data_IF_258188842863
#
_entry.id   IF_258188842863
#
_cell.length_a   1.000
_cell.length_b   1.000
_cell.length_c   1.000
_cell.angle_alpha   90.00
_cell.angle_beta   90.00
_cell.angle_gamma   90.00
#
_symmetry.space_group_name_H-M   'P 1'
#
loop_
_entity.id
_entity.type
_entity.pdbx_description
1 polymer ?
#
# COMPACT_ATOMS: atom_id res chain seq x y z
N UNK A 1 2.18 36.55 7.70
CA UNK A 1 2.28 34.98 6.63
C UNK A 1 2.03 34.14 7.24
N UNK A 2 1.05 33.41 6.42
CA UNK A 2 1.14 32.17 7.23
C UNK A 2 2.57 30.95 6.94
N UNK A 3 2.97 30.12 7.49
CA UNK A 3 4.03 29.62 7.53
C UNK A 3 4.08 28.49 6.48
N UNK A 4 4.94 28.33 5.22
CA UNK A 4 4.61 27.83 4.01
C UNK A 4 5.05 26.05 5.06
N UNK A 5 4.28 25.47 4.00
CA UNK A 5 4.15 23.57 5.01
C UNK A 5 5.25 23.36 5.07
N UNK A 6 6.56 23.09 4.44
CA UNK A 6 8.08 22.75 5.06
C UNK A 6 8.09 23.09 6.55
N UNK A 7 8.10 24.30 6.69
CA UNK A 7 8.29 25.40 7.63
C UNK A 7 6.97 24.91 8.93
N UNK A 8 6.38 24.28 8.80
CA UNK A 8 4.74 23.90 9.57
C UNK A 8 5.69 22.31 10.09
N UNK A 9 5.92 21.66 8.99
CA UNK A 9 6.49 20.00 8.93
C UNK A 9 7.65 20.31 9.95
N UNK A 10 8.78 21.17 9.76
CA UNK A 10 9.55 21.25 10.82
C UNK A 10 9.91 21.45 11.77
N UNK A 11 8.59 21.93 12.47
CA UNK A 11 8.65 23.04 13.74
C UNK A 11 7.58 22.04 14.54
N UNK A 12 6.75 21.02 13.58
CA UNK A 12 6.52 19.82 14.65
C UNK A 12 7.34 18.86 14.74
N UNK A 13 8.34 18.65 13.60
CA UNK A 13 9.22 17.58 13.64
C UNK A 13 10.08 17.86 14.92
N UNK A 14 10.60 19.30 15.24
CA UNK A 14 11.67 19.70 16.59
C UNK A 14 11.31 19.35 17.67
N UNK A 15 9.78 19.44 18.00
CA UNK A 15 9.20 19.07 19.05
C UNK A 15 8.74 17.63 19.06
N UNK A 16 9.06 16.72 18.33
CA UNK A 16 8.80 15.48 18.64
C UNK A 16 10.16 14.54 18.61
N UNK A 17 9.61 13.33 19.41
CA UNK A 17 11.19 12.39 19.96
C UNK A 17 10.48 11.31 19.36
N UNK A 18 9.52 10.55 19.37
CA UNK A 18 9.18 9.23 18.72
C UNK A 18 7.99 9.19 17.95
N UNK A 19 8.04 9.20 16.93
CA UNK A 19 7.04 9.46 15.56
C UNK A 19 6.63 7.90 15.04
N UNK A 20 5.77 8.01 14.82
CA UNK A 20 4.74 6.78 14.23
C UNK A 20 5.02 7.05 12.73
N UNK A 21 5.64 6.51 12.25
CA UNK A 21 5.09 6.70 10.51
C UNK A 21 3.78 5.31 9.47
N UNK A 22 3.11 5.35 9.36
CA UNK A 22 1.74 4.74 8.12
C UNK A 22 2.08 4.85 7.15
N UNK A 23 1.88 3.73 6.70
CA UNK A 23 1.51 3.49 5.12
C UNK A 23 0.92 3.25 4.54
N UNK A 24 -0.45 4.66 3.53
CA UNK A 24 -1.24 3.95 2.73
C UNK A 24 -1.53 2.82 2.15
N UNK A 25 -2.53 2.30 1.56
CA UNK A 25 -2.11 0.80 0.76
C UNK A 25 -2.48 1.11 -0.59
N UNK A 26 -2.28 2.12 -0.94
CA UNK A 26 -2.37 2.93 -2.61
C UNK A 26 -1.37 1.93 -3.37
N UNK A 27 -0.92 2.91 -4.43
CA UNK A 27 0.44 2.35 -5.03
C UNK A 27 1.73 1.93 -3.95
N UNK A 28 2.11 1.05 -3.38
CA UNK A 28 2.72 0.04 -2.94
C UNK A 28 4.47 0.95 -2.76
N UNK A 29 4.77 0.77 -4.06
CA UNK A 29 6.00 1.61 -4.09
C UNK A 29 6.29 3.13 -3.51
N UNK A 30 5.29 3.81 -3.94
CA UNK A 30 4.75 5.50 -3.35
C UNK A 30 4.81 5.42 -1.87
N UNK A 31 3.87 4.24 -1.34
CA UNK A 31 3.49 4.70 -0.35
C UNK A 31 5.50 4.06 0.51
N UNK A 32 6.13 3.12 0.19
CA UNK A 32 6.99 2.51 0.81
C UNK A 32 8.28 3.72 0.44
N UNK A 33 8.28 4.03 -0.73
CA UNK A 33 9.08 5.35 -0.95
C UNK A 33 9.12 6.36 0.31
N UNK A 34 8.28 6.96 -0.39
CA UNK A 34 7.87 7.83 0.98
C UNK A 34 7.86 7.73 2.56
N UNK A 35 7.40 6.80 2.88
CA UNK A 35 7.75 6.45 4.05
C UNK A 35 9.33 6.14 4.61
N UNK A 36 10.30 4.85 4.14
CA UNK A 36 11.30 4.92 4.16
C UNK A 36 12.19 5.73 4.19
N UNK A 37 12.08 6.71 3.19
CA UNK A 37 12.67 8.02 2.63
C UNK A 37 12.82 8.80 3.93
N UNK A 38 11.23 9.01 4.94
CA UNK A 38 10.74 9.84 5.81
C UNK A 38 11.83 9.46 7.42
N UNK A 39 11.72 7.98 7.23
CA UNK A 39 12.36 7.23 8.15
C UNK A 39 13.73 7.73 8.26
N UNK A 40 14.41 7.53 7.10
CA UNK A 40 16.15 7.96 7.17
C UNK A 40 16.16 9.17 7.49
N UNK A 41 15.35 10.45 6.98
CA UNK A 41 15.62 11.52 7.12
C UNK A 41 15.52 11.77 8.76
N UNK A 42 14.54 11.38 9.45
CA UNK A 42 14.11 11.39 10.71
C UNK A 42 15.47 10.68 11.41
N UNK A 43 15.88 10.09 11.16
CA UNK A 43 17.11 9.00 11.66
C UNK A 43 18.17 9.91 11.26
N UNK A 44 18.60 10.73 10.55
CA UNK A 44 19.61 11.89 10.49
C UNK A 44 19.32 13.54 11.49
N UNK A 45 18.19 13.54 11.56
CA UNK A 45 18.18 14.51 12.28
C UNK A 45 17.63 14.12 14.07
N UNK A 46 18.21 13.05 14.65
CA UNK A 46 18.45 12.14 15.52
C UNK A 46 16.88 11.98 16.30
N UNK A 47 15.80 11.84 15.17
CA UNK A 47 14.57 11.55 15.80
C UNK A 47 14.05 10.05 15.57
N UNK A 48 13.87 9.26 16.86
CA UNK A 48 13.17 8.04 16.79
C UNK A 48 12.27 8.04 16.22
N UNK A 49 12.08 6.63 15.23
CA UNK A 49 10.69 6.77 14.14
C UNK A 49 10.54 4.97 14.40
N UNK A 50 9.60 4.59 14.12
CA UNK A 50 9.18 3.53 13.72
C UNK A 50 8.05 3.42 12.63
N UNK A 51 7.91 2.59 11.23
CA UNK A 51 7.62 2.28 10.47
C UNK A 51 6.56 1.22 10.57
N UNK A 52 5.18 1.61 10.13
CA UNK A 52 3.87 0.38 10.35
C UNK A 52 3.59 0.04 9.14
N UNK A 53 3.60 -1.21 9.11
CA UNK A 53 3.45 -1.99 7.51
C UNK A 53 2.39 -2.66 7.49
N UNK A 54 1.24 -2.48 7.24
CA UNK A 54 0.20 -3.27 6.70
C UNK A 54 0.78 -4.36 6.41
N UNK A 55 0.02 -5.55 6.69
CA UNK A 55 0.31 -6.74 6.18
C UNK A 55 0.55 -7.35 5.02
N UNK A 56 1.49 -6.68 4.09
CA UNK A 56 1.85 -6.97 3.35
C UNK A 56 2.55 -8.52 2.97
N UNK A 57 1.51 -9.74 2.62
CA UNK A 57 2.08 -10.80 2.57
C UNK A 57 3.34 -10.99 1.46
N UNK A 58 3.00 -10.65 -0.14
CA UNK A 58 3.50 -10.83 -0.90
C UNK A 58 4.20 -10.28 -1.50
N UNK A 59 4.87 -9.10 -1.56
CA UNK A 59 5.12 -7.73 -1.89
C UNK A 59 6.43 -7.14 -2.21
N UNK A 60 7.15 -7.20 -0.90
CA UNK A 60 8.65 -6.68 -0.53
C UNK A 60 9.96 -7.03 -0.94
N UNK A 61 8.96 -8.30 -1.82
CA UNK A 61 10.58 -8.80 -2.68
C UNK A 61 10.67 -8.31 -3.58
N UNK A 62 10.00 -7.43 -4.33
CA UNK A 62 10.50 -6.21 -5.56
C UNK A 62 11.24 -5.22 -4.94
N UNK A 63 11.18 -5.04 -3.74
CA UNK A 63 11.78 -3.57 -3.16
C UNK A 63 12.86 -4.61 -2.10
N UNK A 64 13.21 -5.50 -2.76
CA UNK A 64 14.37 -5.53 -1.76
C UNK A 64 16.17 -5.33 -2.11
N UNK A 65 16.33 -4.45 -3.04
CA UNK A 65 16.94 -4.04 -3.33
C UNK A 65 16.99 -2.28 -2.27
N UNK A 66 16.45 -1.45 -2.11
CA UNK A 66 16.08 -0.53 -0.94
C UNK A 66 16.70 -1.14 0.61
N UNK A 67 17.38 -0.21 1.43
CA UNK A 67 17.50 -0.44 2.61
C UNK A 67 16.27 0.48 2.93
N UNK A 68 15.96 -1.22 4.03
CA UNK A 68 15.04 -1.17 4.56
C UNK A 68 14.94 -0.44 6.54
N UNK A 69 13.89 0.17 6.35
CA UNK A 69 14.20 0.51 8.39
C UNK A 69 14.47 -0.76 9.18
N UNK A 70 15.24 -0.14 10.06
CA UNK A 70 15.19 -1.23 11.20
C UNK A 70 14.11 -1.24 12.45
N UNK A 71 13.47 -0.47 12.73
CA UNK A 71 12.28 -0.28 13.08
C UNK A 71 11.02 -0.08 12.50
N UNK A 72 10.60 -1.24 12.11
CA UNK A 72 9.18 -1.73 11.46
C UNK A 72 8.40 -2.61 12.66
N UNK A 73 7.12 -2.42 12.05
CA UNK A 73 5.90 -3.54 12.83
C UNK A 73 5.36 -3.08 12.05
N UNK A 74 4.26 -4.71 12.48
CA UNK A 74 3.04 -4.88 11.34
C UNK A 74 1.93 -4.07 12.64
N UNK A 75 1.82 -4.09 13.53
CA UNK A 75 0.76 -3.94 14.66
C UNK A 75 1.45 -2.75 16.20
N UNK A 76 0.46 -2.53 16.28
CA UNK A 76 0.36 -1.38 17.33
C UNK A 76 0.33 -1.98 18.85
N UNK A 77 0.28 -3.52 18.77
CA UNK A 77 0.75 -4.63 20.21
C UNK A 77 2.22 -3.57 21.06
N UNK A 78 1.35 -2.67 22.32
CA UNK A 78 2.23 -2.76 23.15
C UNK A 78 2.71 -0.97 22.83
N UNK A 79 2.57 -0.07 22.07
CA UNK A 79 1.97 1.46 22.00
C UNK A 79 1.94 2.09 23.15
N UNK A 80 1.26 1.45 23.92
CA UNK A 80 0.87 1.93 25.05
C UNK A 80 0.63 0.91 26.41
N UNK A 81 1.08 1.66 27.48
CA UNK A 81 1.59 0.77 28.55
C UNK A 81 0.02 1.32 29.45
N UNK A 82 0.37 0.05 29.97
CA UNK A 82 -0.84 0.07 31.42
C UNK A 82 0.12 0.65 32.76
N UNK A 83 -0.59 1.32 33.36
CA UNK A 83 0.22 2.19 34.65
C UNK A 83 -0.81 1.91 35.61
N UNK A 84 -0.16 1.00 36.79
CA UNK A 84 -0.82 1.14 37.93
C UNK A 84 -0.23 1.60 38.71
N UNK A 85 -1.06 2.86 39.65
CA UNK A 85 -0.34 3.53 40.12
C UNK A 85 -1.14 3.33 41.88
N UNK A 86 0.24 3.76 42.90
CA UNK A 86 -0.12 3.87 44.32
C UNK A 86 -0.04 5.07 44.74
N UNK A 87 -0.52 5.56 45.37
CA UNK A 87 -0.34 6.54 46.27
C UNK A 87 0.71 6.01 47.69
N UNK A 88 1.74 6.37 47.86
CA UNK A 88 2.58 6.15 48.56
C UNK A 88 2.84 7.08 50.27
N UNK A 89 2.09 7.82 49.79
CA UNK A 89 2.03 9.05 50.75
C UNK A 89 1.93 8.48 52.33
N UNK A 90 1.28 7.85 52.19
CA UNK A 90 0.72 7.18 53.82
C UNK A 90 1.44 5.38 54.38
N UNK A 91 1.96 5.13 53.34
CA UNK A 91 2.31 3.84 53.12
C UNK A 91 3.52 3.34 52.05
N UNK A 92 4.90 3.45 52.47
CA UNK A 92 5.78 3.21 51.75
C UNK A 92 5.86 1.95 50.89
N UNK A 93 6.28 1.28 49.46
CA UNK A 93 6.53 0.29 49.14
C UNK A 93 7.89 -0.46 49.33
N UNK A 94 7.94 -1.21 50.07
CA UNK A 94 9.41 -2.20 50.29
C UNK A 94 9.21 -3.43 49.00
N UNK A 95 9.13 -3.35 48.90
CA UNK A 95 8.87 -4.66 47.95
C UNK A 95 8.05 -4.74 46.73
N UNK A 96 8.52 -4.76 45.60
CA UNK A 96 7.22 -5.25 44.69
C UNK A 96 8.22 -6.53 43.56
N UNK A 97 6.84 -7.32 43.40
CA UNK A 97 7.84 -8.61 43.17
C UNK A 97 5.93 -9.24 42.18
N UNK A 98 7.09 -9.82 40.54
CA UNK A 98 5.89 -10.54 39.90
C UNK A 98 6.18 -12.10 39.66
N UNK A 99 5.00 -13.00 39.30
CA UNK A 99 4.72 -14.15 38.88
C UNK A 99 3.77 -14.29 38.35
N UNK A 100 4.04 -14.80 36.59
CA UNK A 100 3.42 -15.11 35.72
C UNK A 100 3.11 -16.58 36.04
N UNK A 101 1.99 -17.00 35.34
CA UNK A 101 1.37 -18.14 35.03
C UNK A 101 0.66 -18.25 34.09
N UNK A 102 0.10 -19.11 33.31
CA UNK A 102 -0.70 -19.36 31.67
C UNK A 102 -1.52 -18.12 31.49
N UNK A 103 -2.08 -17.88 32.79
CA UNK A 103 -3.07 -16.54 32.68
C UNK A 103 -3.44 -15.78 33.44
N UNK A 104 -2.32 -15.68 33.99
CA UNK A 104 -2.34 -14.58 35.14
C UNK A 104 -1.11 -13.68 35.59
N UNK A 105 -0.81 -12.85 35.85
CA UNK A 105 0.55 -11.87 35.87
C UNK A 105 -0.15 -11.08 37.19
N UNK A 106 0.23 -11.96 38.23
CA UNK A 106 0.25 -11.28 39.92
C UNK A 106 1.55 -10.58 40.57
N UNK A 107 1.01 -9.36 40.88
CA UNK A 107 2.00 -8.21 41.45
C UNK A 107 1.99 -8.27 42.96
N UNK A 108 2.90 -8.81 43.36
CA UNK A 108 3.09 -8.63 45.11
C UNK A 108 3.54 -7.56 45.38
N UNK A 109 2.55 -6.53 46.07
CA UNK A 109 3.16 -5.34 46.65
C UNK A 109 3.60 -5.05 48.26
N UNK A 110 5.18 -5.36 48.67
CA UNK A 110 4.76 -5.02 49.83
C UNK A 110 5.17 -3.69 50.74
N UNK A 111 4.46 -3.21 51.73
CA UNK A 111 4.23 -1.72 52.30
C UNK A 111 5.44 -2.50 53.53
N UNK A 112 5.28 -0.65 54.09
CA UNK A 112 6.15 -0.68 54.88
C UNK A 112 5.33 -1.36 56.23
N UNK A 113 3.88 -0.91 56.12
CA UNK A 113 3.35 -1.02 57.32
C UNK A 113 2.32 -1.86 57.18
N UNK A 114 1.16 -2.27 57.80
CA UNK A 114 -0.42 -2.84 57.72
C UNK A 114 -0.04 -3.37 56.19
N UNK A 115 -1.41 -2.41 55.51
CA UNK A 115 -1.82 -3.04 54.36
C UNK A 115 -2.05 -2.02 53.38
N UNK A 116 -2.52 -2.50 52.36
CA UNK A 116 -2.61 -1.21 51.35
C UNK A 116 -4.41 -1.27 51.04
N UNK A 117 -4.55 0.09 51.27
CA UNK A 117 -6.23 0.10 51.04
C UNK A 117 -6.41 0.38 49.45
N UNK A 118 -7.51 -0.41 49.09
CA UNK A 118 -7.61 -0.33 47.57
C UNK A 118 -8.11 0.69 47.08
N UNK A 119 -8.47 1.62 47.71
CA UNK A 119 -8.54 3.09 47.49
C UNK A 119 -7.68 3.47 46.76
N UNK A 120 -6.36 3.35 47.11
CA UNK A 120 -4.97 4.02 47.00
C UNK A 120 -4.36 3.64 45.39
N UNK A 121 -5.06 2.40 44.82
CA UNK A 121 -5.25 2.19 43.43
C UNK A 121 -5.84 3.17 42.10
N UNK A 122 -4.96 3.64 41.48
CA UNK A 122 -5.84 4.17 40.20
C UNK A 122 -5.34 3.18 38.92
N UNK A 123 -5.93 3.12 38.28
CA UNK A 123 -5.31 2.70 36.99
C UNK A 123 -5.29 3.85 36.16
N UNK A 124 -4.14 4.14 35.40
CA UNK A 124 -4.07 5.43 34.49
C UNK A 124 -3.25 4.53 33.32
N UNK A 125 -4.38 5.05 32.01
CA UNK A 125 -4.19 4.82 30.74
C UNK A 125 -3.55 5.84 30.78
N UNK A 126 -2.00 4.78 30.24
CA UNK A 126 -0.70 5.55 30.06
C UNK A 126 -0.70 6.20 28.21
N UNK A 127 -0.23 7.16 28.08
CA UNK A 127 -0.07 7.87 27.02
C UNK A 127 0.80 7.13 26.24
N UNK A 128 0.56 7.20 25.21
CA UNK A 128 1.09 6.57 23.90
C UNK A 128 2.39 6.67 23.96
N UNK A 129 3.19 5.39 23.52
CA UNK A 129 5.26 5.77 23.19
C UNK A 129 5.22 7.10 22.43
N UNK A 130 4.16 6.85 21.27
CA UNK A 130 4.67 8.34 20.08
C UNK A 130 3.98 9.43 20.56
N UNK A 131 4.60 10.58 19.98
CA UNK A 131 4.32 11.82 20.35
C UNK A 131 3.46 12.18 18.60
N UNK A 132 3.73 11.84 17.49
CA UNK A 132 3.46 12.56 16.90
C UNK A 132 3.36 11.37 15.72
N UNK A 133 2.16 10.89 14.78
CA UNK A 133 1.45 10.11 13.85
C UNK A 133 1.98 10.92 12.18
N UNK A 134 2.41 10.49 11.42
CA UNK A 134 3.16 10.90 9.89
C UNK A 134 2.41 9.84 8.87
N UNK A 135 1.30 9.57 8.58
CA UNK A 135 0.65 9.00 7.12
C UNK A 135 0.71 9.63 6.08
N UNK A 136 1.23 8.49 5.24
CA UNK A 136 1.21 8.52 4.09
C UNK A 136 0.88 8.44 3.34
N UNK A 137 0.70 8.35 1.75
CA UNK A 137 -0.19 7.99 0.93
C UNK A 137 -1.50 7.89 1.02
N UNK A 138 -2.53 8.24 1.99
CA UNK A 138 -3.58 7.70 2.27
C UNK A 138 -4.69 8.94 2.34
N UNK A 139 -5.86 8.69 1.40
CA UNK A 139 -7.06 9.60 1.51
C UNK A 139 -7.89 9.80 2.92
N UNK A 140 -8.28 8.53 3.91
CA UNK A 140 -8.72 8.41 4.65
C UNK A 140 -8.03 7.53 6.06
N UNK A 141 -8.30 7.83 7.00
CA UNK A 141 -7.98 6.53 8.07
C UNK A 141 -8.58 5.37 8.04
N UNK A 142 -9.49 5.22 7.45
CA UNK A 142 -10.04 3.99 7.47
C UNK A 142 -9.23 2.98 6.45
N UNK A 143 -8.53 3.43 5.22
CA UNK A 143 -7.63 2.74 4.02
C UNK A 143 -6.32 2.32 4.83
N UNK A 144 -6.04 2.88 6.03
CA UNK A 144 -5.13 1.93 6.44
C UNK A 144 -5.76 0.55 7.59
N UNK A 145 -6.89 0.18 6.91
CA UNK A 145 -7.00 -1.00 7.95
C UNK A 145 -6.55 -1.56 8.90
N UNK A 146 -6.88 -2.53 9.38
CA UNK A 146 -6.77 -3.27 10.32
C UNK A 146 -6.29 -2.38 11.62
N UNK A 147 -4.81 -1.78 11.21
CA UNK A 147 -3.82 -1.18 11.96
C UNK A 147 -4.84 0.28 12.76
N UNK A 148 -5.53 0.94 11.88
CA UNK A 148 -6.43 1.93 12.31
C UNK A 148 -7.71 1.34 12.63
N UNK A 149 -8.30 0.36 12.83
CA UNK A 149 -9.34 -0.35 13.43
C UNK A 149 -9.13 -0.93 14.68
N UNK A 150 -8.17 -1.35 14.95
CA UNK A 150 -7.84 -2.10 16.09
C UNK A 150 -6.92 -0.96 16.93
N UNK A 151 -6.66 -0.01 16.57
CA UNK A 151 -5.84 1.48 17.58
C UNK A 151 -6.66 2.73 17.05
N UNK A 152 -8.05 2.77 16.98
CA UNK A 152 -8.56 4.17 16.11
C UNK A 152 -8.55 5.68 17.41
N UNK A 153 -8.00 5.27 18.86
CA UNK A 153 -7.25 5.66 19.91
C UNK A 153 -6.08 6.74 19.52
N UNK A 154 -5.49 6.25 18.90
CA UNK A 154 -3.80 6.70 18.67
C UNK A 154 -4.10 8.09 17.60
N UNK A 155 -5.18 7.55 16.61
CA UNK A 155 -5.54 9.11 15.66
C UNK A 155 -6.11 10.57 16.35
N UNK A 156 -6.26 9.81 17.77
CA UNK A 156 -6.88 11.51 18.12
C UNK A 156 -6.17 12.03 19.37
N UNK A 157 -5.53 10.98 20.16
CA UNK A 157 -4.86 11.10 21.36
C UNK A 157 -3.70 12.22 21.05
N UNK A 158 -3.16 11.49 19.43
CA UNK A 158 -1.67 11.78 19.24
C UNK A 158 -2.18 13.27 18.04
N UNK A 159 -1.00 13.87 18.04
CA UNK A 159 -0.86 14.47 16.70
C UNK A 159 -0.96 13.95 15.67
N UNK A 160 -1.83 14.21 14.50
CA UNK A 160 -0.99 13.74 13.46
C UNK A 160 -1.12 14.70 11.95
N UNK A 161 0.25 14.15 11.17
CA UNK A 161 0.42 14.96 10.12
C UNK A 161 -0.11 14.01 8.84
N UNK A 162 -0.80 14.62 7.93
CA UNK A 162 -1.66 13.61 6.73
C UNK A 162 -0.32 14.33 5.66
N UNK A 163 0.37 13.59 4.76
CA UNK A 163 0.92 13.85 3.62
C UNK A 163 0.66 12.58 2.45
N UNK A 164 -0.45 13.58 1.30
CA UNK A 164 -0.76 12.77 0.53
C UNK A 164 -1.21 13.66 -0.87
N UNK A 165 -1.48 13.04 -2.39
CA UNK A 165 -1.56 13.92 -3.27
C UNK A 165 -3.26 13.25 -3.87
N UNK A 166 -4.11 12.56 -3.02
CA UNK A 166 -5.24 12.19 -3.54
C UNK A 166 -5.94 13.30 -3.31
N UNK A 167 -7.04 13.31 -4.29
CA UNK A 167 -7.99 14.62 -4.82
C UNK A 167 -9.28 14.36 -3.44
N UNK A 168 -9.37 13.19 -3.32
CA UNK A 168 -10.57 12.95 -2.53
C UNK A 168 -10.23 13.16 -0.99
N UNK A 169 -9.00 13.55 -0.37
CA UNK A 169 -8.23 13.38 1.31
C UNK A 169 -9.00 14.04 1.77
N UNK A 170 -9.38 13.45 2.90
CA UNK A 170 -10.16 14.23 4.20
C UNK A 170 -9.99 15.28 4.88
N UNK A 171 -8.42 15.27 4.60
CA UNK A 171 -7.74 16.38 5.13
C UNK A 171 -7.79 15.98 6.89
N UNK A 172 -7.89 14.69 7.39
CA UNK A 172 -7.75 14.03 8.63
C UNK A 172 -6.76 14.52 9.70
N UNK A 173 -5.92 14.80 9.44
CA UNK A 173 -4.37 15.43 9.49
C UNK A 173 -4.95 16.32 10.77
N UNK A 174 -3.92 16.87 11.74
CA UNK A 174 -3.78 18.83 12.63
C UNK A 174 -3.65 19.19 12.03
N UNK A 175 -1.55 18.38 10.47
CA UNK A 175 -1.30 19.20 9.67
C UNK A 175 -1.44 18.40 8.56
N UNK A 176 -2.19 18.94 7.41
CA UNK A 176 -2.23 18.32 6.03
C UNK A 176 -1.47 19.09 5.05
N UNK A 177 -0.66 18.39 4.46
CA UNK A 177 0.02 18.75 3.37
C UNK A 177 -0.24 17.74 1.91
N UNK A 178 -1.48 18.19 1.25
CA UNK A 178 -1.79 17.38 0.46
C UNK A 178 -1.76 18.32 -0.89
N UNK A 179 -1.14 17.85 -1.75
CA UNK A 179 -0.89 18.11 -3.38
C UNK A 179 -1.57 17.57 -4.25
N UNK A 180 -2.94 17.95 -4.66
CA UNK A 180 -3.52 16.81 -6.30
C UNK A 180 -2.82 17.34 -7.01
N UNK A 181 -1.92 18.00 -7.52
CA UNK A 181 -0.78 18.17 -8.67
C UNK A 181 0.25 17.65 -8.47
N UNK A 182 0.66 17.12 -7.02
CA UNK A 182 1.83 16.29 -7.51
C UNK A 182 1.33 14.89 -7.74
N UNK A 183 2.94 13.82 -8.77
CA UNK A 183 2.54 12.82 -9.58
C UNK A 183 2.44 11.71 -8.05
N UNK A 184 2.70 11.89 -6.83
CA UNK A 184 3.10 11.28 -6.15
C UNK A 184 3.01 11.25 -4.22
N UNK A 185 3.40 10.85 -3.53
CA UNK A 185 3.22 11.17 -1.95
C UNK A 185 4.77 11.46 -2.15
N UNK A 186 5.43 10.31 -2.52
CA UNK A 186 7.06 10.68 -2.62
C UNK A 186 8.01 11.83 -3.29
N UNK A 187 7.24 12.51 -4.50
CA UNK A 187 7.18 13.76 -4.89
C UNK A 187 6.90 15.27 -3.92
N UNK A 188 6.00 14.91 -3.11
CA UNK A 188 5.69 15.63 -1.72
C UNK A 188 6.94 15.49 -0.94
N UNK A 189 7.04 14.61 -0.55
CA UNK A 189 8.06 14.25 0.46
C UNK A 189 9.50 14.34 0.13
N UNK A 190 9.97 14.52 -0.96
CA UNK A 190 10.86 14.79 -1.93
C UNK A 190 11.40 16.61 -1.51
N UNK A 191 10.24 17.02 -2.14
CA UNK A 191 10.34 19.02 -1.91
C UNK A 191 10.62 19.09 -0.68
N UNK A 192 9.91 18.90 0.29
CA UNK A 192 9.74 18.77 1.63
C UNK A 192 11.07 19.00 2.26
N UNK A 193 11.60 17.58 2.49
CA UNK A 193 13.33 17.24 2.64
C UNK A 193 14.00 18.13 2.09
N UNK A 194 13.92 18.51 0.75
CA UNK A 194 14.98 19.82 0.36
C UNK A 194 15.08 20.71 0.77
N UNK A 195 13.46 21.30 1.15
CA UNK A 195 13.00 22.90 1.76
C UNK A 195 13.55 22.72 3.34
N UNK A 196 13.68 21.60 4.02
CA UNK A 196 13.93 21.46 5.51
C UNK A 196 15.33 21.11 5.44
N UNK A 197 16.16 20.50 4.76
CA UNK A 197 17.07 20.12 4.96
C UNK A 197 17.87 19.63 4.13
N UNK A 198 18.43 19.95 2.95
CA UNK A 198 18.56 19.29 1.86
C UNK A 198 20.20 18.80 1.89
N UNK A 199 20.87 18.60 2.80
CA UNK A 199 22.32 18.12 3.09
C UNK A 199 22.40 16.74 3.53
N UNK A 200 20.64 16.88 4.59
CA UNK A 200 20.70 15.23 4.42
C UNK A 200 19.53 14.55 3.26
N UNK A 201 19.28 14.76 2.65
CA UNK A 201 18.82 14.31 0.83
C UNK A 201 20.16 13.42 0.94
N UNK A 202 20.25 12.11 1.05
CA UNK A 202 21.93 11.17 1.04
C UNK A 202 20.80 9.83 -0.86
N UNK A 203 22.38 9.52 -0.77
CA UNK A 203 21.64 8.05 -1.61
C UNK A 203 20.44 7.16 -1.23
N UNK A 204 20.35 6.80 -0.23
CA UNK A 204 19.17 5.82 0.62
C UNK A 204 18.16 6.56 0.37
N UNK A 205 18.07 7.60 0.82
CA UNK A 205 16.73 8.80 0.46
C UNK A 205 16.49 9.49 -0.51
N UNK A 206 17.33 9.77 -1.46
CA UNK A 206 17.08 9.77 -2.79
C UNK A 206 16.64 8.42 -3.32
N UNK A 207 17.16 6.83 -3.34
CA UNK A 207 16.71 5.83 -3.71
C UNK A 207 15.36 5.63 -3.78
N UNK A 208 15.05 5.95 -2.24
CA UNK A 208 13.79 5.49 -1.90
C UNK A 208 12.38 6.86 -2.51
N UNK A 209 12.94 7.49 -2.76
CA UNK A 209 11.92 8.81 -3.02
C UNK A 209 12.00 8.38 -4.86
N UNK A 210 12.83 7.89 -5.44
CA UNK A 210 12.78 8.10 -6.87
C UNK A 210 12.27 6.66 -7.08
N UNK A 211 12.21 5.91 -6.22
CA UNK A 211 11.80 4.47 -6.51
C UNK A 211 10.03 4.83 -6.26
N UNK A 212 9.70 5.56 -5.44
CA UNK A 212 7.81 5.59 -5.30
C UNK A 212 7.22 6.77 -6.48
N UNK A 213 8.12 7.66 -6.73
CA UNK A 213 7.97 8.44 -8.09
C UNK A 213 7.75 7.57 -9.60
N UNK A 214 9.05 6.90 -9.41
CA UNK A 214 8.88 5.60 -10.90
C UNK A 214 8.03 5.05 -10.96
N UNK A 215 6.91 4.00 -9.73
CA UNK A 215 5.73 3.31 -9.22
C UNK A 215 4.87 3.85 -9.26
N UNK A 216 4.42 5.18 -8.99
CA UNK A 216 3.24 5.96 -9.03
C UNK A 216 2.96 6.53 -10.30
N UNK A 217 3.76 6.73 -10.98
CA UNK A 217 4.53 7.15 -12.52
C UNK A 217 4.56 6.27 -13.96
N UNK A 218 4.46 4.96 -13.10
CA UNK A 218 5.11 3.73 -14.29
C UNK A 218 6.28 3.65 -15.35
N UNK A 219 6.82 4.44 -14.52
CA UNK A 219 8.45 4.71 -15.31
C UNK A 219 8.28 6.14 -16.28
N UNK A 220 7.15 7.19 -15.48
CA UNK A 220 6.78 8.48 -16.27
C UNK A 220 6.17 8.09 -17.40
N UNK A 221 5.31 7.18 -18.11
CA UNK A 221 3.91 7.11 -18.81
C UNK A 221 2.93 6.89 -18.82
N UNK A 222 2.26 7.23 -17.18
CA UNK A 222 1.35 7.83 -16.80
C UNK A 222 0.53 9.66 -16.94
N UNK A 223 -0.43 9.66 -16.98
CA UNK A 223 -0.66 11.11 -17.48
C UNK A 223 -0.46 11.82 -15.82
N UNK A 224 -0.44 11.36 -14.96
CA UNK A 224 -0.22 12.03 -13.61
C UNK A 224 1.70 12.85 -13.61
N UNK A 225 2.02 12.36 -14.81
CA UNK A 225 4.10 12.33 -15.03
C UNK A 225 4.06 14.25 -15.38
N UNK A 226 4.56 14.82 -14.19
CA UNK A 226 4.61 16.50 -14.52
C UNK A 226 6.08 16.77 -14.76
N UNK A 227 5.71 17.95 -15.23
CA UNK A 227 7.30 18.74 -15.26
C UNK A 227 8.27 18.95 -14.36
N UNK A 228 7.50 18.63 -13.19
CA UNK A 228 8.14 18.65 -11.79
C UNK A 228 8.51 17.40 -11.19
N UNK A 229 7.69 16.77 -11.37
CA UNK A 229 7.96 14.97 -11.16
C UNK A 229 9.18 14.86 -11.95
N UNK A 230 9.67 15.25 -13.23
CA UNK A 230 10.73 14.72 -14.08
C UNK A 230 11.79 15.75 -13.05
N UNK A 231 11.85 16.50 -12.92
CA UNK A 231 12.92 17.82 -12.71
C UNK A 231 13.45 17.29 -10.76
N UNK A 232 12.21 16.77 -9.76
CA UNK A 232 13.08 15.91 -8.51
C UNK A 232 13.19 14.96 -8.87
N UNK A 233 13.09 14.20 -9.72
CA UNK A 233 13.74 12.97 -10.34
C UNK A 233 14.94 13.11 -10.92
N UNK A 234 15.45 13.75 -11.42
CA UNK A 234 16.80 14.32 -12.01
C UNK A 234 17.75 14.93 -10.79
N UNK A 235 17.05 15.87 -9.64
CA UNK A 235 17.83 16.03 -8.56
C UNK A 235 17.84 14.91 -7.89
N UNK A 236 17.21 13.52 -7.24
CA UNK A 236 17.34 12.45 -6.59
C UNK A 236 18.01 11.67 -7.33
N UNK A 237 18.60 11.66 -8.26
CA UNK A 237 19.59 10.81 -9.03
C UNK A 237 21.10 12.05 -9.54
N UNK A 238 20.76 12.87 -9.46
CA UNK A 238 21.75 13.62 -8.71
C UNK A 238 22.89 13.55 -7.43
N UNK A 239 21.92 12.93 -6.16
CA UNK A 239 21.90 12.51 -4.94
C UNK A 239 22.67 11.31 -5.07
N UNK A 240 22.13 10.35 -5.95
CA UNK A 240 23.11 9.13 -6.02
C UNK A 240 21.73 8.12 -6.36
N UNK A 241 20.41 8.03 -6.86
CA UNK A 241 19.46 7.65 -6.95
C UNK A 241 19.89 6.71 -8.49
N UNK A 242 19.77 5.57 -8.31
CA UNK A 242 19.59 4.40 -9.58
C UNK A 242 18.85 4.40 -9.98
N UNK A 243 18.51 4.74 -11.60
CA UNK A 243 16.93 4.70 -12.01
C UNK A 243 17.21 3.62 -12.82
N UNK A 244 17.80 2.95 -12.96
CA UNK A 244 18.32 1.48 -14.06
C UNK A 244 18.03 0.46 -12.81
N UNK A 245 18.78 0.46 -11.68
CA UNK A 245 18.45 -0.31 -10.87
C UNK A 245 17.12 -0.85 -10.23
N UNK A 246 16.19 0.76 -10.05
CA UNK A 246 14.99 0.60 -9.59
C UNK A 246 14.30 0.43 -11.08
N UNK A 247 14.04 0.55 -12.37
CA UNK A 247 13.07 -0.01 -13.15
C UNK A 247 13.72 -1.43 -13.22
N UNK A 248 15.19 -1.57 -13.38
CA UNK A 248 15.29 -3.59 -12.91
C UNK A 248 14.42 -4.18 -12.55
N UNK A 249 14.17 -3.46 -11.12
CA UNK A 249 13.65 -4.81 -10.11
C UNK A 249 11.91 -4.55 -10.03
N UNK A 250 11.71 -2.95 -10.27
CA UNK A 250 10.06 -3.12 -10.14
C UNK A 250 9.43 -3.57 -11.74
N UNK A 251 10.31 -3.34 -12.66
CA UNK A 251 9.26 -3.53 -13.93
C UNK A 251 10.16 -4.58 -14.84
N UNK A 252 11.40 -5.20 -14.43
CA UNK A 252 12.35 -6.13 -15.51
C UNK A 252 12.50 -7.59 -14.85
N UNK A 253 12.31 -7.51 -13.44
CA UNK A 253 12.11 -8.80 -13.16
C UNK A 253 10.89 -9.21 -12.78
N UNK A 254 10.74 -9.87 -13.64
CA UNK A 254 8.93 -11.19 -13.93
C UNK A 254 9.89 -12.60 -13.24
N UNK A 255 9.37 -12.93 -12.55
CA UNK A 255 9.32 -14.25 -11.85
C UNK A 255 8.67 -15.63 -13.50
N UNK A 256 9.55 -16.30 -14.07
CA UNK A 256 10.12 -17.28 -14.89
C UNK A 256 8.74 -17.54 -15.21
N UNK A 257 8.07 -18.17 -14.05
CA UNK A 257 6.99 -18.81 -14.25
C UNK A 257 5.66 -17.68 -14.75
N UNK A 258 5.91 -16.48 -14.78
CA UNK A 258 4.75 -15.72 -15.14
C UNK A 258 5.23 -15.45 -16.88
N UNK A 259 6.29 -15.10 -17.08
CA UNK A 259 7.37 -15.10 -18.41
C UNK A 259 6.67 -16.44 -18.93
N UNK A 260 6.45 -17.61 -18.65
CA UNK A 260 6.05 -18.78 -19.10
C UNK A 260 4.41 -18.84 -19.19
N UNK A 261 3.84 -18.55 -18.72
CA UNK A 261 2.40 -18.77 -18.53
C UNK A 261 1.86 -17.10 -19.69
N UNK A 262 2.66 -16.22 -19.67
CA UNK A 262 2.29 -15.13 -20.55
C UNK A 262 2.69 -15.21 -21.93
N UNK A 263 3.87 -16.03 -22.14
CA UNK A 263 3.91 -16.96 -23.58
C UNK A 263 3.05 -17.72 -24.01
N UNK A 264 2.45 -18.49 -23.60
CA UNK A 264 1.45 -19.13 -23.74
C UNK A 264 0.00 -18.70 -23.95
N UNK A 265 0.06 -17.71 -23.59
CA UNK A 265 -1.78 -16.51 -23.37
C UNK A 265 -1.47 -16.18 -24.55
N UNK A 266 -0.06 -15.50 -24.63
CA UNK A 266 0.04 -14.98 -26.49
C UNK A 266 0.45 -15.83 -27.22
N UNK A 267 0.11 -17.02 -27.43
CA UNK A 267 0.50 -17.99 -28.66
C UNK A 267 -1.15 -18.31 -28.74
N UNK A 268 -1.64 -17.52 -28.16
CA UNK A 268 -3.66 -17.90 -27.90
C UNK A 268 -4.52 -16.91 -28.13
N UNK A 269 -4.14 -15.78 -27.91
CA UNK A 269 -4.70 -14.74 -28.33
C UNK A 269 -5.40 -14.65 -29.79
N UNK A 270 -6.86 -14.19 -29.25
CA UNK A 270 -7.83 -13.88 -30.35
C UNK A 270 -7.96 -12.86 -30.29
N UNK A 271 -7.80 -11.83 -31.62
CA UNK A 271 -8.68 -11.06 -31.34
C UNK A 271 -9.61 -10.35 -32.30
N UNK A 272 -10.70 -9.90 -31.98
CA UNK A 272 -12.37 -9.22 -32.30
C UNK A 272 -12.79 -7.93 -32.28
N UNK A 273 -11.87 -7.40 -34.12
CA UNK A 273 -11.73 -6.03 -34.31
C UNK A 273 -12.52 -5.31 -34.37
N UNK A 274 -13.57 -6.17 -34.39
CA UNK A 274 -15.54 -5.20 -34.42
C UNK A 274 -15.45 -4.38 -32.88
N UNK A 275 -14.98 -5.28 -32.47
CA UNK A 275 -15.50 -4.72 -30.94
C UNK A 275 -14.30 -4.71 -29.85
N UNK A 276 -13.04 -4.35 -30.83
CA UNK A 276 -11.79 -3.89 -30.32
C UNK A 276 -11.53 -5.35 -28.47
N UNK A 277 -12.16 -6.20 -28.99
CA UNK A 277 -11.80 -7.21 -27.55
C UNK A 277 -10.55 -8.59 -27.87
N UNK A 278 -9.67 -8.20 -27.11
CA UNK A 278 -8.37 -9.35 -27.02
C UNK A 278 -8.65 -10.68 -25.58
N UNK A 279 -8.96 -11.56 -26.48
CA UNK A 279 -9.17 -12.73 -25.35
C UNK A 279 -7.80 -13.89 -25.87
N UNK A 280 -8.32 -14.96 -24.91
CA UNK A 280 -6.96 -15.80 -24.41
C UNK A 280 -7.83 -17.23 -23.98
N UNK A 281 -8.05 -18.28 -24.35
CA UNK A 281 -7.95 -19.72 -23.48
C UNK A 281 -7.00 -19.96 -22.70
N UNK A 282 -6.81 -20.47 -21.65
CA UNK A 282 -5.67 -20.99 -21.06
C UNK A 282 -5.80 -22.79 -20.29
N UNK A 283 -5.40 -23.50 -20.01
CA UNK A 283 -5.57 -24.83 -19.98
C UNK A 283 -5.16 -25.03 -18.24
N UNK A 284 -5.38 -26.26 -17.79
CA UNK A 284 -4.74 -26.80 -16.78
C UNK A 284 -3.25 -27.17 -16.80
N UNK A 285 -3.02 -27.88 -18.31
CA UNK A 285 -1.36 -27.91 -18.50
C UNK A 285 -0.74 -26.30 -18.64
N UNK A 286 -1.30 -25.56 -18.98
CA UNK A 286 -0.48 -24.04 -19.19
C UNK A 286 -0.08 -23.82 -17.89
N UNK A 287 -0.89 -23.85 -16.83
CA UNK A 287 -0.45 -23.65 -15.17
C UNK A 287 0.37 -24.87 -14.74
N UNK A 288 0.50 -25.95 -15.32
CA UNK A 288 1.16 -27.24 -14.37
C UNK A 288 2.82 -26.70 -15.30
N UNK A 289 2.74 -26.63 -16.32
CA UNK A 289 4.18 -26.46 -17.28
C UNK A 289 5.10 -24.96 -16.82
N UNK A 290 4.14 -23.99 -16.79
CA UNK A 290 4.78 -22.42 -16.16
C UNK A 290 4.82 -22.59 -14.93
N UNK A 291 4.56 -23.55 -14.06
CA UNK A 291 4.49 -23.36 -12.27
C UNK A 291 4.07 -22.51 -11.96
N UNK A 292 2.96 -22.39 -12.32
CA UNK A 292 1.77 -20.62 -12.49
C UNK A 292 0.49 -20.82 -11.67
N UNK A 293 -0.30 -20.00 -11.23
CA UNK A 293 -1.67 -20.66 -10.65
C UNK A 293 -2.85 -19.49 -10.95
N UNK A 294 -4.06 -19.63 -11.24
CA UNK A 294 -4.96 -18.45 -11.51
C UNK A 294 -4.61 -17.56 -11.15
N UNK A 295 -4.36 -17.21 -9.96
CA UNK A 295 -4.45 -15.64 -9.86
C UNK A 295 -3.05 -14.65 -10.51
N UNK A 296 -2.38 -15.54 -11.38
CA UNK A 296 -1.43 -15.16 -12.12
C UNK A 296 -2.11 -14.02 -13.42
N UNK A 297 -3.28 -14.80 -13.59
CA UNK A 297 -3.89 -14.42 -14.82
C UNK A 297 -4.23 -12.71 -14.64
N UNK A 298 -4.86 -12.16 -13.65
CA UNK A 298 -4.81 -10.79 -13.60
C UNK A 298 -3.94 -10.24 -13.68
N UNK A 299 -2.64 -9.98 -13.28
CA UNK A 299 -1.58 -9.62 -13.81
C UNK A 299 -1.15 -9.85 -15.01
N UNK A 300 -1.51 -10.98 -15.59
CA UNK A 300 -1.30 -11.13 -16.93
C UNK A 300 -1.56 -10.20 -17.96
N UNK A 301 -3.31 -10.03 -17.40
CA UNK A 301 -4.67 -9.25 -18.08
C UNK A 301 -3.65 -8.09 -18.11
N UNK A 302 -3.78 -7.47 -17.10
CA UNK A 302 -3.15 -6.31 -16.79
C UNK A 302 -1.68 -5.58 -17.87
N UNK A 303 -0.82 -6.50 -17.82
CA UNK A 303 0.10 -5.99 -18.66
C UNK A 303 -0.13 -6.40 -20.45
N UNK A 304 -1.24 -7.09 -20.87
CA UNK A 304 -1.98 -7.09 -22.06
C UNK A 304 -2.87 -6.01 -22.30
N UNK A 305 -3.65 -5.51 -21.20
CA UNK A 305 -3.94 -4.08 -21.07
C UNK A 305 -3.06 -3.02 -21.38
N UNK A 306 -2.00 -2.75 -20.78
CA UNK A 306 -0.92 -1.70 -20.72
C UNK A 306 -0.35 -1.73 -22.27
N UNK A 307 0.32 -3.01 -22.91
CA UNK A 307 0.87 -3.37 -23.64
C UNK A 307 0.00 -3.17 -25.22
N UNK A 308 -0.92 -3.31 -25.49
CA UNK A 308 -2.54 -2.95 -26.34
C UNK A 308 -3.21 -2.27 -26.29
N UNK A 309 -2.67 -0.96 -26.74
CA UNK A 309 -3.91 0.62 -26.67
C UNK A 309 -4.62 0.27 -27.85
N UNK A 310 -4.60 -0.59 -28.61
CA UNK A 310 -6.12 -0.78 -29.52
C UNK A 310 -7.09 -1.37 -29.24
N UNK A 311 -6.65 -2.11 -27.79
CA UNK A 311 -8.00 -3.39 -26.75
C UNK A 311 -8.56 -2.53 -26.20
N UNK A 312 -10.15 -2.41 -26.14
CA UNK A 312 -11.29 -1.89 -24.95
C UNK A 312 -11.78 -3.13 -23.86
N UNK A 313 -11.73 -4.00 -24.77
CA UNK A 313 -11.88 -5.37 -23.57
C UNK A 313 -11.02 -6.45 -23.90
N UNK A 314 -10.72 -6.96 -22.59
CA UNK A 314 -9.16 -7.87 -22.22
C UNK A 314 -10.00 -9.18 -21.45
N UNK A 315 -9.93 -10.29 -22.10
CA UNK A 315 -10.73 -11.69 -21.00
C UNK A 315 -9.74 -12.57 -21.33
N UNK A 316 -9.46 -13.33 -20.08
CA UNK A 316 -8.61 -14.60 -20.36
C UNK A 316 -9.97 -15.47 -19.38
N UNK A 317 -9.77 -16.90 -20.12
CA UNK A 317 -10.74 -17.68 -20.14
C UNK A 317 -9.60 -19.19 -19.44
N UNK A 318 -10.54 -19.49 -17.98
CA UNK A 318 -9.43 -20.76 -17.93
C UNK A 318 -10.18 -21.94 -17.62
N UNK A 319 -9.47 -23.12 -17.15
CA UNK A 319 -10.21 -23.72 -15.91
C UNK A 319 -9.61 -24.74 -15.06
N UNK A 320 -10.41 -24.42 -13.90
CA UNK A 320 -9.04 -25.02 -12.43
C UNK A 320 -9.84 -26.26 -12.47
N UNK A 321 -11.04 -26.69 -13.06
CA UNK A 321 -11.41 -28.20 -13.00
C UNK A 321 -11.79 -28.66 -14.30
N UNK A 322 -12.34 -30.18 -14.81
CA UNK A 322 -12.69 -30.26 -15.74
C UNK A 322 -14.05 -29.74 -15.45
N UNK A 323 -14.83 -29.51 -16.86
CA UNK A 323 -16.06 -29.38 -16.64
C UNK A 323 -16.41 -27.69 -16.16
N UNK A 324 -15.62 -26.95 -15.83
CA UNK A 324 -15.66 -25.59 -15.54
C UNK A 324 -14.91 -24.87 -16.05
N UNK A 325 -15.51 -23.64 -16.32
CA UNK A 325 -14.69 -22.80 -17.23
C UNK A 325 -14.54 -21.83 -16.04
N UNK A 326 -13.38 -21.01 -15.84
CA UNK A 326 -13.32 -19.17 -15.16
C UNK A 326 -13.35 -18.48 -16.56
N UNK A 327 -13.60 -17.30 -15.57
CA UNK A 327 -12.62 -16.11 -16.77
C UNK A 327 -12.82 -15.12 -15.89
N UNK A 328 -11.89 -13.87 -16.38
CA UNK A 328 -11.60 -12.68 -16.06
C UNK A 328 -11.74 -11.91 -17.30
N UNK A 329 -12.74 -10.88 -16.76
CA UNK A 329 -12.69 -9.84 -18.23
C UNK A 329 -12.41 -8.46 -17.40
N UNK A 330 -11.35 -7.74 -18.12
CA UNK A 330 -11.12 -6.04 -17.59
C UNK A 330 -11.57 -5.10 -18.74
N UNK A 331 -11.72 -4.36 -18.50
CA UNK A 331 -12.17 -3.07 -19.67
C UNK A 331 -11.48 -1.47 -19.40
N UNK A 332 -11.19 -0.85 -20.56
CA UNK A 332 -10.54 0.53 -20.10
C UNK A 332 -11.40 1.54 -19.72
N UNK A 333 -12.81 0.76 -20.26
CA UNK A 333 -13.83 2.40 -19.16
C UNK A 333 -14.68 1.43 -18.51
N UNK A 334 -15.23 1.70 -17.75
CA UNK A 334 -16.02 1.09 -16.10
C UNK A 334 -17.29 1.18 -16.43
N UNK A 335 -18.07 2.38 -17.11
CA UNK A 335 -19.72 2.07 -18.39
C UNK A 335 -19.58 0.83 -18.77
N UNK A 336 -18.73 0.50 -19.52
CA UNK A 336 -18.75 -0.65 -20.49
C UNK A 336 -18.46 -1.95 -19.79
N UNK A 337 -17.59 -1.87 -18.39
CA UNK A 337 -17.52 -3.20 -18.05
C UNK A 337 -19.04 -3.42 -17.04
N UNK A 338 -19.55 -2.51 -16.18
CA UNK A 338 -21.00 -2.61 -15.87
C UNK A 338 -21.79 -3.29 -17.02
N UNK A 339 -22.22 -2.62 -18.39
CA UNK A 339 -22.67 -3.28 -18.96
C UNK A 339 -22.64 -4.37 -19.71
N UNK A 340 -21.31 -4.71 -19.69
CA UNK A 340 -20.42 -6.52 -20.12
C UNK A 340 -21.26 -7.38 -18.49
N UNK A 341 -21.05 -7.02 -17.76
CA UNK A 341 -21.58 -7.64 -16.40
C UNK A 341 -22.87 -7.75 -16.25
N UNK A 342 -23.82 -7.11 -16.58
CA UNK A 342 -25.22 -6.99 -16.26
C UNK A 342 -25.56 -7.85 -17.45
N UNK A 343 -25.32 -8.12 -19.27
CA UNK A 343 -25.44 -8.74 -20.04
C UNK A 343 -24.57 -10.36 -19.67
N UNK A 344 -23.90 -10.51 -18.89
CA UNK A 344 -23.20 -11.77 -18.65
C UNK A 344 -23.99 -12.21 -17.38
N UNK A 345 -24.55 -11.69 -16.64
CA UNK A 345 -25.49 -11.64 -15.37
C UNK A 345 -24.18 -12.05 -14.13
N UNK A 346 -22.93 -11.37 -14.40
CA UNK A 346 -21.90 -11.88 -13.13
C UNK A 346 -21.70 -9.77 -12.49
N UNK A 347 -20.72 -10.07 -11.50
CA UNK A 347 -20.74 -9.23 -10.59
C UNK A 347 -19.09 -8.72 -10.96
N UNK A 348 -19.48 -7.07 -11.21
CA UNK A 348 -18.71 -6.01 -11.64
C UNK A 348 -17.31 -5.63 -9.76
N UNK A 349 -16.27 -6.44 -9.93
CA UNK A 349 -15.66 -5.57 -8.43
C UNK A 349 -14.62 -4.18 -9.59
N UNK A 350 -14.43 -3.01 -9.00
CA UNK A 350 -13.61 -2.46 -9.37
C UNK A 350 -13.81 -2.70 -11.27
N UNK A 351 -12.07 -2.71 -11.91
CA UNK A 351 -12.39 -2.70 -13.16
C UNK A 351 -12.38 -4.27 -13.38
N UNK A 352 -12.65 -5.15 -12.89
CA UNK A 352 -12.56 -6.59 -12.97
C UNK A 352 -13.95 -7.05 -12.81
N UNK A 353 -14.32 -7.74 -13.82
CA UNK A 353 -15.50 -9.03 -13.98
C UNK A 353 -15.10 -10.21 -13.33
N UNK A 354 -15.40 -10.99 -12.48
CA UNK A 354 -14.96 -12.96 -12.69
C UNK A 354 -16.14 -13.70 -12.76
N UNK A 355 -16.23 -14.76 -13.14
CA UNK A 355 -17.56 -15.52 -13.33
C UNK A 355 -16.89 -16.98 -13.57
N UNK A 356 -17.65 -17.89 -13.43
CA UNK A 356 -17.34 -19.13 -14.08
C UNK A 356 -18.68 -19.86 -14.20
N UNK A 357 -18.57 -20.77 -15.28
CA UNK A 357 -19.83 -21.63 -15.85
C UNK A 357 -19.20 -22.66 -16.01
N UNK A 358 -20.40 -23.47 -16.22
CA UNK A 358 -20.43 -24.93 -16.75
C UNK A 358 -19.97 -25.02 -18.00
N UNK A 359 -18.80 -25.23 -18.87
CA UNK A 359 -18.20 -25.87 -19.82
C UNK A 359 -17.30 -26.71 -19.89
N UNK A 360 -17.18 -27.53 -20.99
CA UNK A 360 -16.37 -28.82 -21.44
C UNK A 360 -15.55 -28.28 -22.19
N UNK A 361 -15.65 -26.58 -22.96
CA UNK A 361 -14.12 -26.81 -24.31
C UNK A 361 -14.19 -24.99 -23.47
N UNK A 362 -12.97 -24.56 -22.91
CA UNK A 362 -12.47 -23.12 -22.90
C UNK A 362 -12.75 -22.36 -24.19
N UNK A 363 -12.57 -22.67 -25.22
CA UNK A 363 -12.84 -21.66 -26.73
C UNK A 363 -14.05 -21.52 -26.59
N UNK A 364 -14.84 -22.73 -26.77
CA UNK A 364 -16.39 -22.53 -27.35
C UNK A 364 -16.95 -21.95 -26.42
N UNK A 365 -16.87 -21.91 -25.15
CA UNK A 365 -17.04 -20.98 -24.08
C UNK A 365 -16.93 -19.68 -24.22
N UNK A 366 -15.79 -19.39 -24.74
CA UNK A 366 -14.94 -18.14 -25.42
C UNK A 366 -15.67 -17.25 -26.19
N UNK A 367 -16.10 -18.24 -27.78
CA UNK A 367 -16.71 -17.76 -28.57
C UNK A 367 -18.72 -16.90 -27.82
N UNK A 368 -19.18 -18.04 -27.74
CA UNK A 368 -20.11 -17.71 -26.72
C UNK A 368 -20.43 -16.44 -26.67
N UNK A 369 -19.33 -16.61 -25.47
CA UNK A 369 -19.21 -14.83 -24.20
C UNK A 369 -18.98 -13.69 -25.57
N UNK A 370 -18.24 -13.94 -26.55
CA UNK A 370 -17.69 -13.05 -27.19
C UNK A 370 -19.12 -12.31 -28.04
N UNK A 371 -19.93 -13.58 -28.45
CA UNK A 371 -20.99 -13.09 -29.04
C UNK A 371 -21.85 -12.40 -28.26
N UNK A 372 -22.29 -13.14 -27.39
CA UNK A 372 -22.74 -12.04 -25.55
C UNK A 372 -22.60 -10.74 -25.89
N UNK A 373 -21.34 -10.74 -25.81
CA UNK A 373 -20.88 -8.75 -25.90
C UNK A 373 -20.87 -8.37 -26.84
N UNK A 374 -20.24 -8.98 -28.56
CA UNK A 374 -21.01 -8.45 -29.75
C UNK A 374 -22.48 -7.91 -29.84
N UNK A 375 -23.23 -8.63 -29.23
CA UNK A 375 -25.00 -8.32 -29.52
C UNK A 375 -25.08 -6.92 -28.58
N UNK A 376 -24.70 -6.70 -27.59
CA UNK A 376 -24.72 -5.93 -26.14
C UNK A 376 -24.09 -4.62 -26.54
N UNK A 377 -23.18 -4.60 -28.02
CA UNK A 377 -22.37 -3.50 -28.13
C UNK A 377 -23.06 -3.06 -29.42
N UNK A 378 -23.43 -3.91 -29.94
CA UNK A 378 -24.81 -3.27 -31.48
C UNK A 378 -25.93 -2.95 -30.88
N UNK A 379 -26.30 -3.27 -29.86
CA UNK A 379 -27.36 -2.83 -29.49
C UNK A 379 -27.38 -1.09 -28.94
N UNK A 380 -26.46 -1.10 -28.88
CA UNK A 380 -26.05 0.55 -28.05
C UNK A 380 -25.62 1.32 -29.62
N UNK A 381 -25.20 0.84 -30.72
CA UNK A 381 -25.28 2.04 -32.24
C UNK A 381 -26.59 2.24 -32.88
#
# INVERSE_FOLDING_TARGET
>A
MSLDSAQQLNNVLNNAKNILIFMGRGSEGDSIGSAWAIYFFLKKMGIQSTVVTPDIKNNFDRFSFLTKPEETISSLAGARDFVLSFNTEFNKITNVRTERNNQQLNIFITPEKGSIDPRDFSFIPAKFKYDLVIVLNSPDKESLGKVYEENPDIFYEVPVINIDYHADNDNFGQLNIVDITASSTSEIVADLIQKINAENLDETIAESLLTGIIDATNSFQKKNTTPKSLQISAALMAKGANQQKIIRYLYKTQPLHLLKLWGRIMARLYWEDDISLAWAPVYIEDFVQSRSNPDDITFILDKIKDNYSAGKIFMVLYNEMPGEVCGIIKCNNAEQLKKIAETLEISANGDTCQFKQEAVDTVEAGQRIVEKIRMQIADQQ
#
